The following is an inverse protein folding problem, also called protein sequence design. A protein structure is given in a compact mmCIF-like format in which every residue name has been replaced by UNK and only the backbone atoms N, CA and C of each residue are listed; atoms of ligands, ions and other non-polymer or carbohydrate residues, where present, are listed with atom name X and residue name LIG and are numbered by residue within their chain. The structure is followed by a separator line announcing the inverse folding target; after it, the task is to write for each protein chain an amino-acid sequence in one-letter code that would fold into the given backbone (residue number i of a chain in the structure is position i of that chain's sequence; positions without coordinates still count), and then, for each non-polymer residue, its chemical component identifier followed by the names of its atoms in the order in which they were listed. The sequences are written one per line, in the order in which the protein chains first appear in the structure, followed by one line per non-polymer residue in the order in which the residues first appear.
data_IF_369027951001
#
_entry.id   IF_369027951001
#
_cell.length_a   1.000
_cell.length_b   1.000
_cell.length_c   1.000
_cell.angle_alpha   90.00
_cell.angle_beta   90.00
_cell.angle_gamma   90.00
#
_symmetry.space_group_name_H-M   'P 1'
#
loop_
_entity.id
_entity.type
_entity.pdbx_description
1 polymer ?
#
# COMPACT_ATOMS: atom_id res chain seq x y z
N UNK A 1 43.04 6.18 33.55
CA UNK A 1 42.61 5.40 33.82
C UNK A 1 41.41 6.15 33.04
N UNK A 2 40.18 6.75 33.60
CA UNK A 2 39.20 7.24 33.37
C UNK A 2 38.70 7.47 32.30
N UNK A 3 39.78 7.88 30.80
CA UNK A 3 39.16 8.27 29.87
C UNK A 3 38.53 7.25 28.93
N UNK A 4 39.10 5.73 28.99
CA UNK A 4 39.13 4.96 28.84
C UNK A 4 37.65 3.80 28.98
N UNK A 5 37.18 4.69 29.85
CA UNK A 5 35.59 3.83 30.27
C UNK A 5 34.67 5.32 29.76
N UNK A 6 34.95 6.15 29.01
CA UNK A 6 33.92 7.36 28.59
C UNK A 6 33.87 6.36 27.49
N UNK A 7 34.64 6.20 26.54
CA UNK A 7 34.85 5.64 25.10
C UNK A 7 34.29 4.27 25.27
N UNK A 8 34.51 3.39 26.03
CA UNK A 8 33.36 2.28 26.02
C UNK A 8 32.17 2.74 26.20
N UNK A 9 31.94 3.63 26.95
CA UNK A 9 30.05 3.74 27.25
C UNK A 9 29.80 4.58 26.42
N UNK A 10 30.48 4.86 25.23
CA UNK A 10 29.57 5.61 24.29
C UNK A 10 29.28 4.93 22.82
N UNK A 11 30.61 3.67 22.90
CA UNK A 11 30.88 2.69 21.83
C UNK A 11 29.16 1.91 21.96
N UNK A 12 29.52 1.08 23.47
CA UNK A 12 28.39 0.48 24.10
C UNK A 12 27.01 0.71 23.81
N UNK A 13 26.80 2.49 24.19
CA UNK A 13 25.32 3.07 23.56
C UNK A 13 25.25 2.74 22.10
N UNK A 14 26.11 3.22 21.29
CA UNK A 14 26.12 3.30 19.92
C UNK A 14 25.70 1.59 19.36
N UNK A 15 26.19 0.87 20.35
CA UNK A 15 26.25 -0.69 19.64
C UNK A 15 24.26 -0.98 19.94
N UNK A 16 23.62 -0.24 20.61
CA UNK A 16 22.18 -0.53 21.59
C UNK A 16 21.69 0.65 20.52
N UNK A 17 22.01 1.01 19.78
CA UNK A 17 21.10 2.18 18.64
C UNK A 17 20.91 1.68 17.36
N UNK A 18 21.97 0.99 16.76
CA UNK A 18 21.73 0.24 15.76
C UNK A 18 21.08 -0.92 15.50
N UNK A 19 20.34 -1.71 16.69
CA UNK A 19 19.69 -2.53 16.52
C UNK A 19 18.36 -2.14 15.77
N UNK A 20 18.44 -1.26 14.51
CA UNK A 20 17.12 -1.39 13.79
C UNK A 20 17.18 -2.75 13.30
N UNK A 21 15.69 -3.54 14.11
CA UNK A 21 14.82 -4.94 13.97
C UNK A 21 14.59 -4.76 12.26
N UNK A 22 15.63 -4.81 11.53
CA UNK A 22 14.92 -6.08 10.49
C UNK A 22 13.84 -6.84 10.78
N UNK A 23 12.62 -6.47 10.45
CA UNK A 23 11.76 -6.85 10.76
C UNK A 23 11.71 -8.19 9.81
N UNK A 24 11.83 -9.52 10.50
CA UNK A 24 11.92 -11.06 10.18
C UNK A 24 10.73 -10.92 9.12
N UNK A 25 10.30 -11.11 8.00
CA UNK A 25 9.08 -11.83 7.14
C UNK A 25 8.48 -12.83 8.06
N UNK A 26 7.37 -12.57 8.79
CA UNK A 26 6.82 -13.57 9.22
C UNK A 26 6.48 -14.61 8.21
N UNK A 27 6.57 -15.97 8.51
CA UNK A 27 5.97 -17.26 7.65
C UNK A 27 4.99 -17.09 7.41
N UNK A 28 3.90 -15.75 8.10
CA UNK A 28 2.31 -15.92 7.45
C UNK A 28 2.35 -15.19 6.21
N UNK A 29 3.34 -13.97 5.77
CA UNK A 29 3.08 -13.56 4.75
C UNK A 29 3.58 -14.20 3.42
N UNK A 30 4.69 -14.94 3.48
CA UNK A 30 5.21 -16.45 2.99
C UNK A 30 4.25 -17.23 2.21
N UNK A 31 3.39 -17.90 3.21
CA UNK A 31 1.75 -18.34 3.04
C UNK A 31 1.21 -17.84 2.40
N UNK A 32 0.34 -16.42 2.93
CA UNK A 32 -0.18 -15.77 2.24
C UNK A 32 -0.39 -15.57 0.82
N UNK A 33 1.21 -15.03 0.29
CA UNK A 33 1.75 -15.25 -0.76
C UNK A 33 1.32 -16.17 -1.88
N UNK A 34 1.89 -17.67 -1.10
CA UNK A 34 1.29 -19.24 -1.44
C UNK A 34 -0.06 -19.02 -2.47
N UNK A 35 -0.68 -18.56 -0.76
CA UNK A 35 -2.54 -18.99 -1.40
C UNK A 35 -2.88 -18.23 -2.24
N UNK A 36 -2.33 -16.79 -2.13
CA UNK A 36 -2.68 -15.97 -3.57
C UNK A 36 -2.33 -16.00 -4.76
N UNK A 37 -1.45 -16.77 -5.42
CA UNK A 37 -0.82 -17.08 -6.38
C UNK A 37 -1.85 -18.01 -7.20
N UNK A 38 -2.40 -18.89 -5.60
CA UNK A 38 -3.41 -20.05 -6.15
C UNK A 38 -4.73 -19.55 -6.26
N UNK A 39 -4.75 -18.28 -6.30
CA UNK A 39 -6.13 -17.34 -5.91
C UNK A 39 -7.05 -18.28 -4.68
N UNK A 40 -6.47 -19.00 -3.84
CA UNK A 40 -7.47 -19.26 -2.65
C UNK A 40 -7.52 -17.88 -1.79
N UNK A 41 -8.10 -16.94 -2.30
CA UNK A 41 -8.53 -15.63 -1.72
C UNK A 41 -8.67 -15.99 -0.22
N UNK A 42 -9.60 -16.62 0.46
CA UNK A 42 -9.77 -16.92 1.88
C UNK A 42 -9.16 -16.81 2.34
N UNK A 43 -7.99 -17.92 1.89
CA UNK A 43 -6.73 -18.62 2.86
C UNK A 43 -5.65 -17.77 3.21
N UNK A 44 -5.68 -17.03 1.86
CA UNK A 44 -4.50 -16.01 1.45
C UNK A 44 -4.71 -14.80 3.03
N UNK A 45 -6.06 -14.52 2.88
CA UNK A 45 -6.52 -13.51 3.21
C UNK A 45 -6.25 -13.89 5.06
N UNK A 46 -6.65 -14.77 5.41
CA UNK A 46 -6.13 -15.30 6.82
C UNK A 46 -5.00 -15.32 7.28
N UNK A 47 -3.94 -15.92 6.42
CA UNK A 47 -2.55 -15.46 6.62
C UNK A 47 -1.86 -13.74 6.66
N UNK A 48 -2.54 -13.14 6.02
CA UNK A 48 -1.91 -11.70 5.79
C UNK A 48 -2.54 -10.92 6.93
N UNK A 49 -3.86 -11.44 7.36
CA UNK A 49 -4.63 -10.71 8.83
C UNK A 49 -3.13 -11.25 9.81
N UNK A 50 -3.21 -12.80 10.04
CA UNK A 50 -2.26 -13.45 11.03
C UNK A 50 -0.87 -12.27 11.09
N UNK A 51 -0.30 -12.22 9.36
CA UNK A 51 0.99 -11.51 9.52
C UNK A 51 1.09 -9.92 10.62
N UNK A 52 0.02 -9.26 9.65
CA UNK A 52 -0.60 -8.34 10.55
C UNK A 52 -0.70 -8.31 12.10
N UNK A 53 -1.05 -9.15 13.01
CA UNK A 53 -0.81 -9.36 14.33
C UNK A 53 0.42 -9.27 14.48
N UNK A 54 1.84 -9.73 14.30
CA UNK A 54 2.61 -10.03 14.28
C UNK A 54 3.42 -9.16 14.07
N UNK A 55 3.36 -8.34 12.79
CA UNK A 55 4.40 -7.55 11.81
C UNK A 55 2.93 -6.04 11.60
N UNK A 56 2.30 -5.19 12.55
CA UNK A 56 1.61 -4.16 12.33
C UNK A 56 1.88 -3.67 11.03
N UNK A 57 2.87 -2.90 10.93
CA UNK A 57 3.23 -2.43 9.81
C UNK A 57 4.04 -3.00 8.49
N UNK A 58 3.64 -3.98 8.40
CA UNK A 58 3.75 -4.73 7.19
C UNK A 58 2.54 -4.02 6.25
N UNK A 59 3.23 -3.01 5.11
CA UNK A 59 2.59 -2.37 4.00
C UNK A 59 2.38 -3.40 3.02
N UNK A 60 3.16 -4.82 2.37
CA UNK A 60 2.91 -5.28 1.79
C UNK A 60 1.41 -6.21 2.01
N UNK A 61 1.34 -6.35 3.54
CA UNK A 61 0.08 -7.11 3.84
C UNK A 61 -1.28 -6.71 3.70
N UNK A 62 -1.23 -5.08 3.88
CA UNK A 62 -1.99 -4.40 3.58
C UNK A 62 -2.61 -4.28 2.04
N UNK A 63 -1.51 -4.15 1.38
CA UNK A 63 -1.93 -4.20 -0.12
C UNK A 63 -2.04 -5.49 -0.76
N UNK A 64 -1.81 -6.31 -0.45
CA UNK A 64 -2.26 -7.83 -0.46
C UNK A 64 -3.90 -7.64 -0.08
N UNK A 65 -3.91 -7.75 1.06
CA UNK A 65 -5.31 -7.59 1.41
C UNK A 65 -6.14 -6.88 0.74
N UNK A 66 -6.12 -6.07 0.15
CA UNK A 66 -6.88 -4.68 -0.43
C UNK A 66 -6.75 -5.46 -2.34
N UNK A 67 -6.08 -5.98 -2.74
CA UNK A 67 -5.66 -6.94 -3.56
C UNK A 67 -6.87 -8.12 -3.53
N UNK A 68 -6.90 -8.61 -2.55
CA UNK A 68 -8.35 -9.50 -2.18
C UNK A 68 -9.57 -8.55 -2.09
N UNK A 69 -9.72 -8.00 -1.25
CA UNK A 69 -10.82 -6.97 -1.25
C UNK A 69 -11.54 -6.71 -3.06
N UNK A 70 -10.87 -6.42 -3.41
CA UNK A 70 -11.05 -5.89 -4.73
C UNK A 70 -11.33 -7.38 -5.90
N UNK A 71 -10.69 -8.50 -5.43
CA UNK A 71 -11.55 -9.69 -5.89
C UNK A 71 -12.49 -10.05 -5.76
N UNK A 72 -13.13 -9.21 -4.46
CA UNK A 72 -14.16 -9.50 -4.01
C UNK A 72 -15.36 -9.22 -4.37
N UNK A 73 -14.85 -7.74 -4.80
CA UNK A 73 -15.97 -6.48 -4.71
C UNK A 73 -16.35 -5.73 -3.64
N UNK A 74 -15.61 -6.01 -2.80
CA UNK A 74 -15.40 -5.42 -1.15
C UNK A 74 -15.15 -3.67 -1.03
N UNK A 75 -15.37 -2.64 -1.79
CA UNK A 75 -14.40 -1.31 -2.02
C UNK A 75 -14.38 -1.18 -0.61
N UNK A 76 -15.11 -1.11 0.26
CA UNK A 76 -14.92 -0.78 1.51
C UNK A 76 -13.77 -0.45 2.11
N UNK A 77 -13.40 -2.50 2.37
CA UNK A 77 -12.65 -3.06 2.99
C UNK A 77 -11.38 -3.03 2.05
N UNK A 78 -11.14 -2.56 0.11
CA UNK A 78 -10.28 -2.77 -0.14
C UNK A 78 -9.62 -1.03 0.41
N UNK A 79 -10.38 -0.31 0.02
CA UNK A 79 -9.92 0.97 0.93
C UNK A 79 -9.38 1.57 1.74
N UNK A 80 -9.71 0.84 3.09
CA UNK A 80 -9.52 1.02 4.43
C UNK A 80 -8.12 0.40 3.63
N UNK A 81 -7.74 -0.73 3.68
CA UNK A 81 -6.62 -1.45 3.23
C UNK A 81 -5.66 -0.37 2.80
N UNK A 82 -6.07 -0.37 1.66
CA UNK A 82 -5.06 1.05 0.53
C UNK A 82 -4.54 2.20 1.48
N UNK A 83 -5.53 2.46 2.33
CA UNK A 83 -4.86 4.01 2.96
C UNK A 83 -4.02 3.33 4.23
N UNK A 84 -3.93 2.23 4.87
CA UNK A 84 -2.89 1.63 5.51
C UNK A 84 -1.91 1.46 4.60
N UNK A 85 -1.80 0.79 3.44
CA UNK A 85 -0.60 1.11 2.61
C UNK A 85 -0.10 2.19 2.46
N UNK A 86 -0.80 3.21 2.43
CA UNK A 86 -0.38 5.24 2.18
C UNK A 86 0.11 5.58 3.47
N UNK A 87 -0.47 4.92 4.63
CA UNK A 87 -0.16 5.67 5.99
C UNK A 87 1.40 5.14 6.01
N UNK A 88 1.87 3.81 5.68
CA UNK A 88 3.32 3.39 5.56
C UNK A 88 4.37 3.61 4.67
N UNK A 89 3.44 3.66 3.25
CA UNK A 89 4.46 4.28 2.69
C UNK A 89 3.56 5.09 1.29
N UNK A 90 3.67 6.42 2.01
CA UNK A 90 2.68 7.61 0.78
C UNK A 90 3.11 7.42 -0.70
N UNK A 91 4.15 6.63 -1.01
CA UNK A 91 4.78 6.65 -2.70
C UNK A 91 4.50 5.49 -3.09
N UNK A 92 3.63 4.50 -2.39
CA UNK A 92 3.36 3.30 -2.54
C UNK A 92 2.58 3.53 -3.96
N UNK A 93 2.86 3.72 -5.37
CA UNK A 93 2.17 3.90 -6.76
C UNK A 93 1.25 2.53 -7.13
N UNK A 94 1.25 1.66 -6.79
CA UNK A 94 0.29 0.30 -6.93
C UNK A 94 -0.87 0.89 -5.78
N UNK A 95 -0.63 1.31 -4.53
CA UNK A 95 -2.02 1.94 -3.69
C UNK A 95 -2.69 2.99 -4.13
N UNK A 96 -1.74 4.16 -4.93
CA UNK A 96 -2.13 5.01 -5.32
C UNK A 96 -3.22 5.16 -6.21
N UNK A 97 -2.78 4.06 -7.59
CA UNK A 97 -3.51 3.84 -8.64
C UNK A 97 -5.02 3.13 -8.08
N UNK A 98 -4.68 2.60 -7.13
CA UNK A 98 -5.99 1.32 -6.72
C UNK A 98 -7.19 2.40 -5.95
N UNK A 99 -6.46 3.66 -5.47
CA UNK A 99 -7.27 3.92 -4.49
C UNK A 99 -7.61 5.31 -5.58
N UNK A 100 -7.40 5.53 -6.66
CA UNK A 100 -7.47 6.71 -7.46
C UNK A 100 -8.63 5.80 -8.43
N UNK A 101 -9.06 4.78 -8.67
CA UNK A 101 -9.75 3.87 -9.40
C UNK A 101 -11.11 3.64 -8.58
N UNK A 102 -11.10 3.53 -7.38
CA UNK A 102 -12.13 3.86 -6.25
C UNK A 102 -12.65 4.88 -5.87
N UNK A 103 -12.03 6.02 -5.85
CA UNK A 103 -12.19 7.49 -6.07
C UNK A 103 -12.93 7.78 -7.34
N UNK A 104 -12.50 7.01 -8.32
CA UNK A 104 -13.18 7.85 -9.74
C UNK A 104 -15.38 6.87 -9.77
N UNK A 105 -15.03 5.56 -8.97
CA UNK A 105 -16.07 4.96 -8.87
C UNK A 105 -16.97 5.51 -8.14
N UNK A 106 -16.57 6.14 -6.98
CA UNK A 106 -17.09 6.85 -5.96
C UNK A 106 -17.83 7.91 -6.43
N UNK A 107 -17.49 8.45 -7.60
CA UNK A 107 -17.30 9.86 -8.21
C UNK A 107 -16.98 11.12 -7.33
N UNK A 108 -16.03 10.70 -6.32
CA UNK A 108 -15.50 11.69 -5.68
C UNK A 108 -13.94 12.45 -6.54
N UNK A 109 -14.31 13.15 -7.60
CA UNK A 109 -13.59 13.36 -8.27
C UNK A 109 -12.59 14.10 -8.00
N UNK A 110 -12.87 15.12 -6.73
CA UNK A 110 -12.01 16.13 -6.32
C UNK A 110 -10.59 15.26 -6.21
N UNK A 111 -10.95 13.86 -5.11
CA UNK A 111 -9.96 13.29 -4.48
C UNK A 111 -9.22 12.23 -5.63
N UNK A 112 -10.12 11.84 -6.34
CA UNK A 112 -9.26 11.39 -7.84
C UNK A 112 -8.10 11.85 -8.43
N UNK A 113 -8.25 13.20 -8.48
CA UNK A 113 -7.74 14.18 -9.22
C UNK A 113 -6.23 14.25 -8.30
N UNK A 114 -5.97 14.81 -7.13
CA UNK A 114 -4.77 14.86 -6.05
C UNK A 114 -4.19 13.65 -5.90
N UNK A 115 -5.23 12.38 -6.45
CA UNK A 115 -4.56 11.13 -6.13
C UNK A 115 -3.46 10.63 -7.77
N UNK A 116 -4.42 11.26 -8.69
CA UNK A 116 -3.51 11.60 -9.97
C UNK A 116 -2.27 12.21 -10.18
N UNK A 117 -2.28 13.70 -9.40
CA UNK A 117 -1.65 14.43 -9.35
C UNK A 117 -0.03 13.83 -8.98
N UNK A 118 -0.71 12.81 -7.52
CA UNK A 118 0.64 12.66 -6.85
C UNK A 118 0.89 11.53 -7.84
N UNK A 119 0.05 10.59 -8.15
CA UNK A 119 0.61 9.21 -8.77
C UNK A 119 1.62 9.51 -9.93
N UNK A 120 1.13 10.50 -10.94
CA UNK A 120 2.19 11.26 -12.14
C UNK A 120 3.48 11.69 -11.03
N UNK A 121 3.84 11.95 -9.58
CA UNK A 121 4.98 12.60 -9.05
C UNK A 121 5.69 11.21 -9.14
N UNK A 122 5.46 10.56 -8.05
CA UNK A 122 6.03 9.19 -7.58
C UNK A 122 5.52 7.72 -8.17
N UNK A 123 4.96 7.99 -9.51
CA UNK A 123 5.06 6.54 -9.83
C UNK A 123 6.56 5.75 -10.33
N UNK A 124 7.00 5.02 -9.94
CA UNK A 124 7.96 3.60 -10.74
C UNK A 124 8.03 2.76 -11.41
N UNK A 125 6.70 1.59 -10.62
CA UNK A 125 6.50 0.39 -11.45
C UNK A 125 5.25 0.46 -11.97
N UNK A 126 4.37 1.54 -11.43
CA UNK A 126 3.06 1.60 -12.24
C UNK A 126 2.51 2.95 -13.02
N UNK A 127 4.22 3.57 -13.49
CA UNK A 127 3.92 4.96 -14.45
C UNK A 127 2.75 4.49 -15.85
N UNK A 128 2.91 2.93 -16.27
CA UNK A 128 1.97 2.70 -17.35
C UNK A 128 0.89 2.96 -17.82
N UNK A 129 0.38 2.51 -16.21
CA UNK A 129 -1.10 3.14 -15.88
C UNK A 129 -1.97 4.28 -15.73
N UNK A 130 -0.67 5.50 -16.28
CA UNK A 130 -1.18 7.07 -16.32
C UNK A 130 -2.41 7.10 -17.41
N UNK A 131 -2.29 6.55 -18.68
CA UNK A 131 -2.88 7.21 -19.63
C UNK A 131 -4.77 6.45 -18.88
N UNK A 132 -4.32 5.12 -18.52
CA UNK A 132 -5.85 4.16 -18.13
C UNK A 132 -6.32 5.32 -16.78
N UNK A 133 -6.11 5.37 -16.49
CA UNK A 133 -6.57 6.53 -15.38
C UNK A 133 -7.20 7.77 -15.38
N UNK A 134 -6.47 8.73 -16.44
CA UNK A 134 -6.86 9.97 -17.45
C UNK A 134 -7.63 9.32 -18.07
N UNK A 135 -7.85 8.21 -18.93
CA UNK A 135 -9.34 8.37 -19.51
C UNK A 135 -10.66 8.11 -19.14
N UNK A 136 -10.13 6.53 -17.81
CA UNK A 136 -11.47 6.63 -17.01
C UNK A 136 -11.63 7.96 -16.16
N UNK A 137 -10.78 8.71 -15.91
CA UNK A 137 -11.16 9.89 -15.32
C UNK A 137 -11.95 10.98 -16.42
N UNK A 138 -11.75 11.16 -16.80
CA UNK A 138 -12.10 11.70 -18.56
C UNK A 138 -13.56 11.13 -18.70
N UNK A 139 -14.13 9.84 -18.77
CA UNK A 139 -14.70 9.49 -19.35
C UNK A 139 -15.98 9.45 -18.27
N UNK A 140 -15.72 9.68 -17.19
CA UNK A 140 -16.98 9.57 -16.03
C UNK A 140 -17.18 11.06 -15.73
N UNK A 141 -16.34 12.06 -15.96
CA UNK A 141 -16.61 13.77 -15.92
C UNK A 141 -17.69 13.97 -15.98
N UNK A 142 -18.70 14.73 -15.40
CA UNK A 142 -19.77 15.06 -15.68
C UNK A 142 -19.97 16.47 -17.00
N UNK A 143 -18.59 16.74 -17.03
CA UNK A 143 -18.48 18.02 -18.16
C UNK A 143 -18.46 17.27 -19.23
N UNK A 144 -18.14 16.15 -19.48
CA UNK A 144 -17.84 15.51 -20.87
C UNK A 144 -18.84 14.62 -21.20
N UNK A 145 -20.08 14.42 -20.04
CA UNK A 145 -21.72 13.83 -20.79
C UNK A 145 -22.10 14.66 -21.15
N UNK A 146 -21.39 16.14 -21.20
CA UNK A 146 -22.57 17.35 -22.16
C UNK A 146 -22.17 17.24 -23.53
N UNK A 147 -21.40 16.47 -24.00
CA UNK A 147 -20.39 17.16 -25.48
C UNK A 147 -21.09 15.98 -26.54
N UNK A 148 -21.61 15.11 -25.58
CA UNK A 148 -22.01 13.48 -26.23
C UNK A 148 -23.75 13.19 -26.42
N UNK A 149 -24.40 14.70 -26.83
CA UNK A 149 -25.82 14.24 -27.20
C UNK A 149 -25.88 15.47 -28.00
#
# INVERSE_FOLDING_TARGET
MKKNYFLIKIFVIYLFLNSAGIGKESGYFAKGMEHFKKKEFNKSKIFFERDLVFNPKSEKSYLYLAKIFREKNKNVQQEINLKNVLLLNPKNDEAIYMLTLIKIEQSNYNQAKELIATFVLVCESFCSKKNEIHEKMEKLTPENAKNNN
#
